data_IF_927659077316
#
_entry.id   IF_927659077316
#
_cell.length_a   1.000
_cell.length_b   1.000
_cell.length_c   1.000
_cell.angle_alpha   90.00
_cell.angle_beta   90.00
_cell.angle_gamma   90.00
#
_symmetry.space_group_name_H-M   'P 1'
#
loop_
_entity.id
_entity.type
_entity.pdbx_description
1 polymer ?
#
# COMPACT_ATOMS: atom_id res chain seq x y z
N UNK A 1 -53.82 -23.04 -12.45
CA UNK A 1 -52.46 -23.62 -13.00
C UNK A 1 -51.25 -22.26 -12.58
N UNK A 2 -51.82 -21.03 -12.53
CA UNK A 2 -50.68 -20.09 -11.97
C UNK A 2 -49.46 -20.32 -10.47
N UNK A 3 -50.71 -20.62 -9.84
CA UNK A 3 -49.94 -21.22 -8.71
C UNK A 3 -48.76 -22.02 -8.41
N UNK A 4 -49.50 -23.34 -9.06
CA UNK A 4 -48.63 -24.38 -9.26
C UNK A 4 -47.08 -24.03 -10.07
N UNK A 5 -47.00 -23.58 -11.25
CA UNK A 5 -45.68 -23.14 -11.74
C UNK A 5 -45.07 -21.98 -10.82
N UNK A 6 -45.78 -21.06 -10.55
CA UNK A 6 -45.24 -19.96 -9.42
C UNK A 6 -44.70 -20.91 -8.23
N UNK A 7 -44.56 -21.99 -7.91
CA UNK A 7 -44.60 -22.71 -6.58
C UNK A 7 -42.97 -23.58 -7.12
N UNK A 8 -42.64 -23.85 -8.12
CA UNK A 8 -42.24 -24.56 -8.99
C UNK A 8 -41.16 -23.82 -9.06
N UNK A 9 -40.77 -22.44 -10.01
CA UNK A 9 -39.63 -21.56 -9.76
C UNK A 9 -39.40 -21.15 -8.25
N UNK A 10 -40.13 -20.61 -7.77
CA UNK A 10 -39.82 -20.51 -6.20
C UNK A 10 -39.07 -21.26 -5.47
N UNK A 11 -39.35 -22.92 -5.84
CA UNK A 11 -38.47 -23.59 -5.12
C UNK A 11 -36.64 -24.07 -5.98
N UNK A 12 -37.10 -23.76 -6.98
CA UNK A 12 -35.63 -23.86 -8.06
C UNK A 12 -35.28 -22.96 -7.59
N UNK A 13 -35.51 -21.62 -7.47
CA UNK A 13 -34.32 -20.34 -7.11
C UNK A 13 -34.06 -20.92 -5.45
N UNK A 14 -34.95 -21.19 -4.71
CA UNK A 14 -34.48 -21.19 -3.63
C UNK A 14 -33.26 -22.54 -3.30
N UNK A 15 -33.58 -23.89 -4.10
CA UNK A 15 -32.49 -24.61 -4.29
C UNK A 15 -30.95 -23.67 -4.71
N UNK A 16 -30.81 -23.26 -5.92
CA UNK A 16 -29.86 -22.23 -6.31
C UNK A 16 -29.11 -21.31 -5.33
N UNK A 17 -30.33 -20.61 -4.73
CA UNK A 17 -29.75 -19.67 -3.94
C UNK A 17 -28.67 -20.43 -2.59
N UNK A 18 -29.69 -21.98 -2.40
CA UNK A 18 -29.13 -22.93 -1.14
C UNK A 18 -28.31 -23.24 -1.11
N UNK A 19 -27.71 -23.84 -2.50
CA UNK A 19 -25.95 -24.25 -2.47
C UNK A 19 -24.99 -22.89 -1.81
N UNK A 20 -24.13 -23.84 -1.10
CA UNK A 20 -23.40 -22.87 -0.20
C UNK A 20 -21.55 -22.35 -1.46
N UNK A 21 -22.58 -21.26 -2.52
CA UNK A 21 -21.31 -20.91 -3.52
C UNK A 21 -20.08 -20.21 -2.40
N UNK A 22 -18.89 -20.70 -2.16
CA UNK A 22 -17.82 -19.65 -1.91
C UNK A 22 -18.21 -18.49 -2.30
N UNK A 23 -18.00 -17.56 -1.27
CA UNK A 23 -18.09 -16.05 -1.68
C UNK A 23 -16.68 -15.56 -2.83
N UNK A 24 -17.17 -15.80 -3.78
CA UNK A 24 -16.10 -15.27 -4.91
C UNK A 24 -15.73 -14.09 -4.56
N UNK A 25 -14.49 -13.37 -4.29
CA UNK A 25 -14.06 -11.95 -3.97
C UNK A 25 -14.14 -11.91 -5.97
N UNK A 26 -15.33 -11.21 -5.59
CA UNK A 26 -15.36 -10.22 -7.45
C UNK A 26 -15.31 -9.38 -7.33
N UNK A 27 -14.84 -8.79 -8.97
CA UNK A 27 -14.83 -7.64 -8.98
C UNK A 27 -16.13 -6.61 -9.67
N UNK A 28 -16.67 -5.49 -8.58
CA UNK A 28 -18.53 -5.06 -9.10
C UNK A 28 -17.86 -4.32 -10.55
N UNK A 29 -17.32 -4.16 -10.94
CA UNK A 29 -17.44 -4.12 -12.59
C UNK A 29 -17.23 -4.91 -13.32
N UNK A 30 -17.11 -5.35 -13.63
CA UNK A 30 -16.09 -6.33 -14.83
C UNK A 30 -16.56 -8.15 -14.81
N UNK A 31 -17.33 -8.36 -13.44
CA UNK A 31 -17.47 -9.65 -12.01
C UNK A 31 -16.67 -10.62 -12.55
N UNK A 32 -15.27 -10.02 -12.78
CA UNK A 32 -13.85 -10.78 -12.80
C UNK A 32 -13.45 -11.07 -11.28
N UNK A 33 -12.85 -12.48 -11.41
CA UNK A 33 -12.09 -12.81 -9.82
C UNK A 33 -10.91 -11.24 -9.50
N UNK A 34 -11.06 -10.92 -8.38
CA UNK A 34 -9.90 -9.87 -8.52
C UNK A 34 -8.52 -10.06 -7.87
N UNK A 35 -7.95 -9.78 -8.00
CA UNK A 35 -6.58 -9.47 -8.58
C UNK A 35 -5.81 -9.13 -6.96
N UNK A 36 -4.58 -9.89 -6.74
CA UNK A 36 -3.55 -9.46 -5.87
C UNK A 36 -3.73 -7.52 -5.56
N UNK A 37 -3.81 -7.26 -6.94
CA UNK A 37 -3.79 -5.61 -6.52
C UNK A 37 -5.17 -4.83 -6.92
N UNK A 38 -6.37 -5.41 -6.40
CA UNK A 38 -7.47 -4.93 -6.48
C UNK A 38 -7.51 -3.02 -5.26
N UNK A 39 -8.32 -2.36 -5.62
CA UNK A 39 -8.98 -1.27 -5.14
C UNK A 39 -9.73 -1.59 -4.04
N UNK A 40 -9.78 -0.92 -2.69
CA UNK A 40 -10.97 -0.82 -2.00
C UNK A 40 -11.27 0.15 -1.88
N UNK A 41 -12.42 1.09 -1.70
CA UNK A 41 -13.06 2.37 -1.84
C UNK A 41 -13.65 2.61 -0.17
N UNK A 42 -13.59 3.90 0.50
CA UNK A 42 -13.80 3.67 1.45
C UNK A 42 -15.71 3.08 1.89
N UNK A 43 -16.32 3.11 0.67
CA UNK A 43 -17.72 2.77 1.05
C UNK A 43 -17.50 1.38 0.33
N UNK A 44 -16.15 0.41 0.84
CA UNK A 44 -16.14 -1.00 1.12
C UNK A 44 -16.05 -1.76 -0.44
N UNK A 45 -16.89 -1.04 -1.30
CA UNK A 45 -16.75 -2.17 -2.57
C UNK A 45 -15.42 -2.30 -3.10
N UNK A 46 -15.41 -3.05 -3.95
CA UNK A 46 -13.87 -3.56 -4.29
C UNK A 46 -14.10 -4.00 -5.83
N UNK A 47 -12.73 -3.43 -6.27
CA UNK A 47 -12.70 -3.29 -7.81
C UNK A 47 -10.99 -4.27 -8.35
N UNK A 48 -11.41 -4.73 -9.49
CA UNK A 48 -9.80 -4.77 -10.11
C UNK A 48 -9.14 -3.17 -10.81
N UNK A 49 -7.80 -3.26 -10.27
CA UNK A 49 -7.26 -1.56 -10.70
C UNK A 49 -7.21 -0.99 -11.99
N UNK A 50 -7.68 -1.74 -13.21
CA UNK A 50 -7.30 -1.87 -14.63
C UNK A 50 -9.36 -1.64 -14.41
N UNK A 51 -9.86 -2.19 -14.21
CA UNK A 51 -11.47 -1.37 -14.18
C UNK A 51 -12.18 0.14 -13.72
N UNK A 52 -11.27 -0.10 -12.40
CA UNK A 52 -12.03 1.30 -11.63
C UNK A 52 -11.14 2.37 -12.11
N UNK A 53 -9.92 2.28 -13.02
CA UNK A 53 -9.13 3.07 -13.58
C UNK A 53 -9.77 3.47 -14.89
N UNK A 54 -10.29 2.75 -15.75
CA UNK A 54 -10.82 2.89 -16.74
C UNK A 54 -12.20 3.50 -17.28
N UNK A 55 -13.16 3.33 -15.51
CA UNK A 55 -13.99 3.94 -15.37
C UNK A 55 -13.84 5.29 -14.38
N UNK A 56 -13.04 5.65 -13.91
CA UNK A 56 -12.43 7.01 -13.42
C UNK A 56 -11.54 7.89 -14.57
N UNK A 57 -11.15 7.35 -15.39
CA UNK A 57 -11.12 8.05 -16.82
C UNK A 57 -12.21 8.58 -17.22
N UNK A 58 -13.37 8.15 -17.80
CA UNK A 58 -14.80 7.99 -18.28
C UNK A 58 -15.17 8.97 -16.93
N UNK A 59 -15.07 8.97 -16.02
CA UNK A 59 -15.96 10.39 -15.16
C UNK A 59 -14.66 11.55 -15.04
N UNK A 60 -14.21 11.62 -15.90
CA UNK A 60 -13.41 12.89 -16.41
C UNK A 60 -13.51 13.69 -17.27
N UNK A 61 -14.54 12.74 -18.64
CA UNK A 61 -14.92 13.42 -19.63
C UNK A 61 -16.12 14.12 -19.14
N UNK A 62 -16.62 15.01 -19.83
CA UNK A 62 -17.56 15.82 -20.30
C UNK A 62 -18.50 15.05 -20.52
N UNK A 63 -19.69 14.51 -19.80
CA UNK A 63 -20.93 14.18 -19.85
C UNK A 63 -22.31 14.94 -19.54
N UNK A 64 -23.13 15.34 -20.48
CA UNK A 64 -24.56 15.99 -20.17
C UNK A 64 -25.35 15.57 -19.12
N UNK A 65 -25.52 14.36 -19.48
CA UNK A 65 -26.14 13.67 -18.55
C UNK A 65 -25.55 13.40 -16.87
N UNK A 66 -24.17 13.83 -16.84
CA UNK A 66 -23.75 13.57 -15.42
C UNK A 66 -23.95 15.11 -14.60
N UNK A 67 -25.03 14.54 -13.76
CA UNK A 67 -25.29 16.11 -12.57
C UNK A 67 -23.87 16.41 -11.51
N UNK A 68 -23.44 15.57 -10.95
CA UNK A 68 -22.35 15.73 -10.30
C UNK A 68 -20.90 16.02 -10.46
N UNK A 69 -20.87 17.12 -10.08
CA UNK A 69 -19.29 17.69 -10.25
C UNK A 69 -18.83 17.26 -9.67
N UNK A 70 -17.25 16.59 -10.14
CA UNK A 70 -16.62 16.26 -8.92
C UNK A 70 -15.42 17.22 -9.14
N UNK A 71 -14.25 17.50 -8.25
CA UNK A 71 -13.57 17.97 -7.98
C UNK A 71 -12.15 17.31 -8.62
N UNK A 72 -11.18 18.17 -9.46
CA UNK A 72 -10.06 16.82 -9.98
C UNK A 72 -9.33 15.85 -9.29
N UNK A 73 -9.33 15.74 -7.64
CA UNK A 73 -8.98 14.88 -6.73
C UNK A 73 -9.76 14.03 -6.27
N UNK A 74 -11.06 13.77 -6.70
CA UNK A 74 -12.12 12.99 -5.96
C UNK A 74 -12.90 12.37 -7.60
N UNK A 75 -12.89 10.78 -6.61
CA UNK A 75 -13.64 10.27 -7.61
C UNK A 75 -14.69 9.42 -7.12
N UNK A 76 -15.67 9.02 -8.33
CA UNK A 76 -17.15 8.83 -8.13
C UNK A 76 -17.23 7.23 -7.91
N UNK A 77 -17.71 6.32 -6.57
CA UNK A 77 -17.73 4.75 -6.79
C UNK A 77 -18.70 4.72 -7.71
N UNK A 78 -18.26 3.76 -8.99
CA UNK A 78 -19.15 3.52 -9.72
C UNK A 78 -20.52 2.91 -9.68
N UNK A 79 -20.41 2.21 -8.12
CA UNK A 79 -21.51 1.14 -7.98
C UNK A 79 -22.35 1.78 -6.63
N UNK A 80 -21.79 2.19 -5.64
CA UNK A 80 -23.23 3.36 -4.83
C UNK A 80 -22.89 4.97 -5.16
N UNK A 81 -21.98 5.25 -6.06
CA UNK A 81 -22.21 6.86 -6.32
C UNK A 81 -22.04 7.59 -5.38
N UNK A 82 -21.43 7.02 -4.21
CA UNK A 82 -20.31 7.74 -3.43
C UNK A 82 -18.85 8.37 -3.93
N UNK A 83 -19.15 9.61 -3.13
CA UNK A 83 -18.33 10.47 -4.05
C UNK A 83 -16.86 10.23 -2.58
N UNK A 84 -15.67 10.13 -2.91
CA UNK A 84 -14.52 10.06 -2.48
C UNK A 84 -13.31 10.91 -2.47
N UNK A 85 -12.88 11.45 -0.94
CA UNK A 85 -11.89 12.33 -1.70
C UNK A 85 -10.50 11.60 -1.84
N UNK A 86 -9.83 11.72 -2.62
CA UNK A 86 -8.79 11.23 -3.45
C UNK A 86 -8.56 10.75 -4.73
N UNK A 87 -7.55 10.09 -5.54
CA UNK A 87 -7.51 9.38 -7.01
C UNK A 87 -7.01 8.25 -6.56
N UNK A 88 -6.58 7.20 -7.23
CA UNK A 88 -5.54 5.99 -7.42
C UNK A 88 -4.64 6.18 -6.97
N UNK A 89 -4.05 4.98 -6.42
CA UNK A 89 -2.18 4.97 -6.81
C UNK A 89 -1.69 4.75 -7.88
N UNK A 90 -0.88 5.25 -8.00
CA UNK A 90 0.28 4.81 -9.60
C UNK A 90 0.64 3.07 -9.28
N UNK A 91 0.34 2.45 -10.26
CA UNK A 91 1.40 0.98 -10.22
C UNK A 91 1.48 0.76 -11.31
N UNK A 92 3.01 0.92 -11.76
CA UNK A 92 3.91 0.75 -12.94
C UNK A 92 3.48 -0.35 -13.87
N UNK A 93 3.49 -1.44 -12.90
CA UNK A 93 3.51 -2.98 -13.37
C UNK A 93 2.14 -2.95 -13.82
N UNK A 94 0.86 -2.50 -13.55
CA UNK A 94 -0.03 -2.49 -14.11
C UNK A 94 -1.12 -1.60 -15.31
N UNK A 95 -0.16 -0.45 -14.80
CA UNK A 95 -0.55 0.78 -16.22
C UNK A 95 0.59 1.71 -15.92
N UNK A 96 1.41 1.68 -17.30
CA UNK A 96 2.65 2.22 -17.34
C UNK A 96 2.56 4.05 -18.09
N UNK A 97 1.76 4.42 -17.16
CA UNK A 97 0.93 6.22 -17.35
C UNK A 97 0.69 6.37 -16.21
N UNK A 98 0.76 8.08 -16.43
CA UNK A 98 0.48 8.81 -14.95
C UNK A 98 -0.99 9.73 -15.71
N UNK A 99 -1.29 9.92 -14.98
CA UNK A 99 -2.47 10.98 -15.46
C UNK A 99 -3.22 11.73 -14.53
N UNK A 100 -3.03 13.02 -14.71
CA UNK A 100 -3.27 13.79 -13.36
C UNK A 100 -4.98 13.58 -12.95
N UNK A 101 -5.41 13.77 -11.76
CA UNK A 101 -6.38 13.35 -11.34
C UNK A 101 -6.91 12.03 -11.46
N UNK A 102 -6.23 11.39 -12.06
CA UNK A 102 -6.89 9.56 -11.56
C UNK A 102 -5.98 8.59 -11.01
N UNK A 103 -4.69 9.09 -11.12
CA UNK A 103 -3.47 7.42 -10.48
C UNK A 103 -2.44 8.79 -10.54
N UNK A 104 -2.50 10.34 -10.44
CA UNK A 104 -1.48 10.57 -10.01
C UNK A 104 -1.55 12.36 -9.97
N UNK A 105 -1.64 13.07 -8.55
CA UNK A 105 -0.04 12.85 -7.91
C UNK A 105 -0.21 12.07 -6.68
N UNK A 106 1.32 11.58 -6.33
CA UNK A 106 1.14 10.63 -5.00
C UNK A 106 0.57 11.21 -3.89
N UNK A 107 0.84 12.27 -3.59
CA UNK A 107 0.40 13.39 -2.35
C UNK A 107 -1.37 13.28 -2.39
N UNK A 108 -2.06 12.85 -3.53
CA UNK A 108 -3.40 13.22 -3.40
C UNK A 108 -4.17 11.71 -3.46
N UNK A 109 -3.19 10.72 -3.71
CA UNK A 109 -3.67 9.56 -3.51
C UNK A 109 -4.97 8.94 -2.34
N UNK A 110 -5.81 8.53 -2.67
CA UNK A 110 -6.93 7.88 -1.71
C UNK A 110 -6.21 6.71 -0.93
N UNK A 111 -6.71 7.04 0.41
CA UNK A 111 -5.93 6.01 1.82
C UNK A 111 -7.13 5.60 2.44
N UNK A 112 -7.69 4.48 1.81
CA UNK A 112 -8.57 3.86 2.00
C UNK A 112 -8.32 3.07 3.51
N UNK A 113 -7.08 2.54 3.59
CA UNK A 113 -6.80 1.41 4.91
C UNK A 113 -6.12 2.39 5.94
N UNK A 114 -5.70 1.86 6.70
CA UNK A 114 -4.98 2.39 8.27
C UNK A 114 -4.29 1.21 8.77
N UNK A 115 -2.76 1.92 8.93
CA UNK A 115 -1.84 0.90 9.26
C UNK A 115 -1.81 0.04 9.92
N UNK A 116 -1.75 -1.03 10.15
CA UNK A 116 -2.05 -2.26 11.19
C UNK A 116 -0.56 -2.59 11.94
N UNK A 117 0.64 -1.43 12.02
CA UNK A 117 1.78 -2.00 12.86
C UNK A 117 1.82 -1.26 14.14
N UNK A 118 2.02 -2.12 14.77
CA UNK A 118 2.31 -1.92 16.61
C UNK A 118 3.59 -0.92 16.17
N UNK A 119 3.72 -0.71 17.39
CA UNK A 119 4.44 0.79 17.55
C UNK A 119 5.64 0.51 18.67
N UNK A 120 6.82 0.02 17.95
CA UNK A 120 7.72 -0.59 19.06
C UNK A 120 8.69 0.30 20.08
N UNK A 121 8.52 1.56 19.70
CA UNK A 121 9.13 2.55 20.79
C UNK A 121 8.42 4.27 20.81
N UNK A 122 9.18 4.53 21.84
CA UNK A 122 8.25 5.79 22.14
C UNK A 122 7.08 5.72 23.17
N UNK A 123 6.64 7.24 23.18
CA UNK A 123 5.36 7.46 24.35
C UNK A 123 4.28 5.89 24.05
N UNK A 124 4.10 5.82 22.99
CA UNK A 124 2.34 5.19 22.75
C UNK A 124 2.76 3.64 22.12
N UNK A 125 4.29 3.01 22.63
CA UNK A 125 4.90 1.58 22.74
C UNK A 125 3.85 0.93 23.23
N UNK A 126 3.57 -0.11 21.77
CA UNK A 126 2.99 -1.23 22.43
C UNK A 126 1.54 -1.13 21.84
N UNK A 127 1.17 0.13 21.40
CA UNK A 127 -0.28 0.65 20.54
C UNK A 127 -0.21 0.22 19.21
N UNK A 128 -1.08 0.43 18.44
CA UNK A 128 -1.44 0.22 16.98
C UNK A 128 -1.13 1.92 16.44
N UNK A 129 -0.84 1.79 15.37
CA UNK A 129 -0.54 3.19 14.68
C UNK A 129 -1.62 3.75 13.83
N UNK A 130 -2.62 2.92 13.18
CA UNK A 130 -4.06 4.00 12.95
C UNK A 130 -3.86 4.55 11.82
N UNK A 131 -2.38 4.90 11.56
CA UNK A 131 -2.35 5.93 10.35
C UNK A 131 -2.88 5.52 9.26
N UNK A 132 -3.78 6.57 8.31
CA UNK A 132 -4.47 6.09 7.41
C UNK A 132 -2.96 5.92 6.00
N UNK A 133 -3.17 5.03 5.26
CA UNK A 133 -2.00 4.73 4.28
C UNK A 133 -2.68 3.79 2.80
N UNK A 134 -2.50 3.87 1.99
CA UNK A 134 -2.95 2.64 0.97
C UNK A 134 -2.68 1.23 1.12
N UNK A 135 -1.71 0.99 1.58
CA UNK A 135 -0.90 -0.37 2.08
C UNK A 135 -1.46 -0.91 3.75
N UNK A 136 -1.39 -2.08 3.71
CA UNK A 136 -1.26 -2.43 5.34
C UNK A 136 -0.69 -1.98 5.97
N UNK A 137 0.60 -1.02 5.72
CA UNK A 137 1.52 -0.51 6.57
C UNK A 137 1.78 0.92 5.98
N UNK A 138 1.89 2.17 6.68
CA UNK A 138 2.30 3.64 6.87
C UNK A 138 3.49 3.39 5.68
N UNK A 139 3.97 4.77 5.45
CA UNK A 139 5.61 5.18 4.65
C UNK A 139 6.23 4.83 5.31
N UNK A 140 5.85 5.38 7.18
CA UNK A 140 6.49 5.18 8.05
C UNK A 140 7.53 3.81 8.26
N UNK A 141 6.14 2.99 8.44
CA UNK A 141 6.29 1.56 8.85
C UNK A 141 7.15 0.62 7.48
N UNK A 142 6.68 1.27 6.39
CA UNK A 142 7.29 0.39 5.33
C UNK A 142 8.88 0.75 5.51
N UNK A 143 9.36 1.88 5.77
CA UNK A 143 10.91 2.27 5.45
C UNK A 143 11.88 1.11 6.78
N UNK A 144 10.67 1.42 7.54
CA UNK A 144 11.58 0.57 8.74
C UNK A 144 11.88 -0.49 8.92
N UNK A 145 10.77 -1.33 8.04
CA UNK A 145 10.71 -3.03 7.54
C UNK A 145 12.13 -2.81 6.02
N UNK A 146 11.90 -2.07 5.42
CA UNK A 146 13.40 -2.28 4.35
C UNK A 146 14.52 -1.53 4.99
N UNK A 147 14.97 -1.09 6.19
CA UNK A 147 16.25 -0.72 6.66
C UNK A 147 17.54 -1.97 6.94
N UNK A 148 18.36 -1.37 6.12
CA UNK A 148 19.54 -2.56 5.98
C UNK A 148 19.59 -3.01 7.70
N UNK A 149 20.24 -4.58 8.11
CA UNK A 149 20.37 -5.08 8.62
C UNK A 149 21.82 -4.30 9.71
N UNK A 150 21.56 -3.83 11.19
CA UNK A 150 22.57 -3.08 12.00
C UNK A 150 24.20 -3.96 11.61
N UNK A 151 24.69 -3.20 12.15
CA UNK A 151 26.05 -3.85 11.75
C UNK A 151 26.57 -5.30 13.08
N UNK A 152 27.14 -6.16 12.45
CA UNK A 152 26.89 -7.39 12.61
C UNK A 152 27.74 -7.63 13.58
N UNK A 153 29.10 -6.91 14.09
CA UNK A 153 30.28 -7.15 14.79
C UNK A 153 30.36 -7.13 16.21
N UNK A 154 30.42 -8.32 16.53
CA UNK A 154 30.38 -8.47 17.96
C UNK A 154 30.92 -7.76 19.20
N UNK A 155 30.16 -7.01 20.14
CA UNK A 155 30.72 -5.51 21.13
C UNK A 155 31.87 -6.54 21.61
N UNK A 156 33.22 -5.84 22.28
CA UNK A 156 34.45 -6.20 22.95
C UNK A 156 34.66 -5.78 24.20
N UNK A 157 34.02 -4.95 24.36
CA UNK A 157 33.62 -4.40 25.80
C UNK A 157 32.70 -3.39 26.12
N UNK A 158 32.35 -3.00 27.42
CA UNK A 158 31.23 -2.20 28.09
C UNK A 158 29.36 -3.15 28.63
N UNK A 159 28.58 -2.55 28.58
CA UNK A 159 27.29 -3.67 29.62
C UNK A 159 26.79 -4.71 28.28
N UNK A 160 26.98 -3.98 27.05
CA UNK A 160 26.84 -5.53 26.17
C UNK A 160 27.42 -6.01 25.46
N UNK A 161 28.79 -6.17 26.01
CA UNK A 161 29.93 -7.63 25.48
C UNK A 161 29.42 -8.71 24.95
N UNK A 162 29.95 -9.26 24.04
CA UNK A 162 29.20 -10.75 23.37
C UNK A 162 27.90 -10.27 22.33
N UNK A 163 27.23 -8.87 22.65
CA UNK A 163 26.42 -9.11 21.92
C UNK A 163 26.72 -8.58 20.30
N UNK A 164 25.70 -8.49 19.41
CA UNK A 164 25.98 -7.73 18.04
C UNK A 164 25.96 -6.47 18.38
N UNK A 165 26.37 -5.09 17.74
CA UNK A 165 26.34 -3.95 17.46
C UNK A 165 25.15 -3.57 17.46
N UNK A 166 24.54 -3.64 16.11
CA UNK A 166 23.29 -3.59 15.63
C UNK A 166 23.22 -1.76 14.96
N UNK A 167 24.26 -1.51 15.73
CA UNK A 167 24.50 0.22 14.86
C UNK A 167 24.25 0.24 13.64
N UNK A 168 23.80 1.65 13.16
CA UNK A 168 23.30 1.75 11.51
C UNK A 168 24.88 1.88 11.12
N UNK A 169 25.65 0.85 9.75
CA UNK A 169 26.19 0.70 9.15
C UNK A 169 26.40 2.06 8.32
N UNK A 170 27.50 2.53 7.51
CA UNK A 170 28.01 3.41 6.86
C UNK A 170 27.84 3.12 5.16
N UNK A 171 27.26 3.70 4.42
CA UNK A 171 27.04 3.48 3.37
C UNK A 171 27.95 2.19 2.69
N UNK A 172 27.19 1.19 2.01
CA UNK A 172 28.02 0.32 1.39
C UNK A 172 29.05 -0.78 2.01
N UNK A 173 28.59 -0.34 3.32
CA UNK A 173 29.58 -1.21 4.43
C UNK A 173 28.58 -2.10 5.46
N UNK A 174 29.37 -3.32 5.43
CA UNK A 174 28.94 -4.47 7.20
C UNK A 174 29.23 -3.66 8.14
N UNK A 175 30.14 -2.45 8.36
CA UNK A 175 30.53 -1.92 9.30
C UNK A 175 29.90 -0.81 10.15
N UNK A 176 29.59 -0.29 11.31
CA UNK A 176 29.20 0.91 11.83
C UNK A 176 30.30 1.98 11.89
N UNK A 177 30.40 3.27 11.87
CA UNK A 177 31.53 4.30 11.95
C UNK A 177 32.28 3.70 13.40
N UNK A 178 31.84 3.19 14.20
CA UNK A 178 32.51 2.65 15.30
C UNK A 178 33.78 1.44 15.12
N UNK A 179 33.50 1.01 14.10
CA UNK A 179 33.59 -0.29 14.08
C UNK A 179 34.84 -0.26 12.26
N UNK A 180 34.70 0.67 11.54
CA UNK A 180 35.55 1.55 10.48
C UNK A 180 37.02 1.35 10.80
N UNK A 181 37.57 0.97 10.74
CA UNK A 181 38.93 1.56 10.82
C UNK A 181 39.39 2.63 10.30
N UNK A 182 39.92 3.53 9.98
CA UNK A 182 40.64 5.24 10.11
C UNK A 182 41.49 4.24 9.57
N UNK A 183 42.38 3.95 8.11
CA UNK A 183 43.79 4.00 7.87
C UNK A 183 44.40 4.98 8.44
N UNK A 184 45.26 4.96 9.15
CA UNK A 184 46.27 6.04 9.30
C UNK A 184 47.24 5.81 8.50
N UNK A 185 47.04 6.76 7.42
CA UNK A 185 48.27 7.24 6.26
C UNK A 185 49.56 8.08 6.78
N UNK A 186 49.91 6.61 7.07
CA UNK A 186 51.40 7.59 7.60
C UNK A 186 51.96 8.39 6.59
N UNK A 187 52.42 9.76 6.50
CA UNK A 187 53.29 10.47 5.50
C UNK A 187 54.96 10.52 5.98
N UNK A 188 55.18 9.57 5.24
CA UNK A 188 56.95 9.75 5.41
C UNK A 188 57.27 11.21 4.94
N UNK A 189 57.33 11.69 5.59
CA UNK A 189 57.92 13.10 4.73
C UNK A 189 59.92 13.02 4.37
N UNK A 190 60.66 12.26 4.06
CA UNK A 190 61.92 12.26 3.79
C UNK A 190 62.26 13.83 3.28
N UNK A 191 63.33 13.58 4.80
CA UNK A 191 63.98 15.07 4.74
C UNK A 191 65.18 15.06 3.55
N UNK A 192 65.61 15.39 2.77
CA UNK A 192 66.97 15.22 2.20
C UNK A 192 67.12 16.17 2.62
N UNK A 193 68.19 15.37 3.90
CA UNK A 193 69.64 16.70 4.41
C UNK A 193 70.99 16.51 3.02
N UNK A 194 70.92 17.32 2.47
CA UNK A 194 72.38 17.96 2.15
C UNK A 194 73.10 17.44 1.14
#
# INVERSE_FOLDING_TARGET
MNTIVNQTFNKELLALIGEEEKEEELCLIDGTQLKDQFVKLTCAHKFNYISILNEIKMQRKYNNLETQKLNPYQIKCPYCRTIHNGILPYYEILFNKKIRGVNWPPSKVLKSDKCQCVIKSGKRKGEQCLKPCINKHCGRHEKIKLAPPGCSIVLKSGKRKGEKCGCKCKKDSEKCGRHFSKKSIKTNVIIHSI
#
